data_IF_268692545878
#
_entry.id   IF_268692545878
#
_cell.length_a   1.000
_cell.length_b   1.000
_cell.length_c   1.000
_cell.angle_alpha   90.00
_cell.angle_beta   90.00
_cell.angle_gamma   90.00
#
_symmetry.space_group_name_H-M   'P 1'
#
loop_
_entity.id
_entity.type
_entity.pdbx_description
1 polymer ?
#
# COMPACT_ATOMS: atom_id res chain seq x y z
N UNK A 1 -10.01 -1.67 -1.40
CA UNK A 1 -9.80 -1.04 -2.37
C UNK A 1 -10.70 0.67 -1.90
N UNK A 2 -9.83 1.31 -0.80
CA UNK A 2 -10.36 2.44 -0.84
C UNK A 2 -8.97 3.65 -0.41
N UNK A 3 -7.93 3.16 -0.44
CA UNK A 3 -6.56 3.97 -0.12
C UNK A 3 -5.95 4.59 -1.14
N UNK A 4 -6.08 3.59 -2.68
CA UNK A 4 -5.62 4.10 -3.84
C UNK A 4 -5.50 5.70 -4.31
N UNK A 5 -7.26 6.01 -3.90
CA UNK A 5 -7.65 7.76 -4.17
C UNK A 5 -6.90 8.36 -3.48
N UNK A 6 -6.56 8.33 -2.23
CA UNK A 6 -5.34 8.95 -1.12
C UNK A 6 -4.20 9.00 -1.54
N UNK A 7 -3.65 7.64 -1.94
CA UNK A 7 -2.29 7.56 -2.09
C UNK A 7 -2.03 8.11 -3.58
N UNK A 8 -3.05 8.71 -4.44
CA UNK A 8 -2.90 9.75 -5.49
C UNK A 8 -2.74 10.90 -5.01
N UNK A 9 -4.34 11.24 -4.44
CA UNK A 9 -4.02 12.93 -3.62
C UNK A 9 -2.62 13.08 -3.07
N UNK A 10 -2.21 12.29 -2.37
CA UNK A 10 -0.52 12.79 -1.17
C UNK A 10 0.28 12.70 -2.24
N UNK A 11 0.68 11.61 -3.37
CA UNK A 11 1.65 11.87 -4.49
C UNK A 11 1.67 13.49 -5.00
N UNK A 12 0.70 14.54 -4.73
CA UNK A 12 0.96 15.60 -5.37
C UNK A 12 1.35 16.56 -4.27
N UNK A 13 1.94 16.09 -2.71
CA UNK A 13 2.35 16.55 -1.41
C UNK A 13 3.52 16.10 -0.97
N UNK A 14 4.03 15.80 -2.09
CA UNK A 14 5.57 14.87 -1.46
C UNK A 14 6.67 15.38 -0.69
N UNK A 15 6.78 16.94 -1.06
CA UNK A 15 7.76 18.28 -0.29
C UNK A 15 7.13 18.45 0.69
N UNK A 16 5.87 18.29 0.67
CA UNK A 16 5.51 18.61 2.27
C UNK A 16 4.72 17.58 3.44
N UNK A 17 4.65 16.45 2.55
CA UNK A 17 3.89 15.15 3.74
C UNK A 17 4.65 13.71 2.86
N UNK A 18 5.46 13.06 3.90
CA UNK A 18 5.84 11.75 3.66
C UNK A 18 5.23 10.68 4.71
N UNK A 19 4.77 9.99 2.76
CA UNK A 19 3.57 9.17 3.07
C UNK A 19 4.25 7.43 2.85
N UNK A 20 3.92 6.68 3.54
CA UNK A 20 4.40 5.63 3.73
C UNK A 20 3.05 4.40 4.39
N UNK A 21 3.19 3.74 2.90
CA UNK A 21 2.34 2.46 2.69
C UNK A 21 3.42 0.83 4.21
N UNK A 22 1.92 1.02 5.25
CA UNK A 22 2.78 -0.59 5.39
C UNK A 22 1.82 -1.88 5.68
N UNK A 23 2.28 -2.56 5.34
CA UNK A 23 1.81 -3.95 4.71
C UNK A 23 1.68 -4.63 6.54
N UNK A 24 0.80 -5.11 6.84
CA UNK A 24 1.15 -6.12 8.55
C UNK A 24 1.21 -7.37 8.07
N UNK A 25 0.74 -7.44 6.90
CA UNK A 25 0.95 -9.40 6.76
C UNK A 25 -0.21 -10.21 6.95
N UNK A 26 -1.33 -9.43 7.11
CA UNK A 26 -2.42 -10.23 7.85
C UNK A 26 -3.48 -10.70 6.33
N UNK A 27 -2.94 -10.68 5.32
CA UNK A 27 -3.39 -11.38 4.36
C UNK A 27 -2.76 -13.10 3.73
N UNK A 28 -3.59 -14.09 3.78
CA UNK A 28 -2.94 -15.26 3.75
C UNK A 28 -3.05 -15.30 2.38
N UNK A 29 -3.67 -14.96 1.51
CA UNK A 29 -3.01 -14.95 0.12
C UNK A 29 -2.61 -13.97 -0.51
N UNK A 30 -1.24 -13.50 -0.26
CA UNK A 30 -0.57 -13.45 -0.55
C UNK A 30 -0.62 -12.81 -2.47
N UNK A 31 -0.89 -13.63 -3.35
CA UNK A 31 -1.15 -13.30 -4.79
C UNK A 31 -2.46 -12.74 -4.70
N UNK A 32 -3.00 -12.53 -4.03
CA UNK A 32 -4.63 -11.40 -3.82
C UNK A 32 -4.20 -10.13 -3.64
N UNK A 33 -3.02 -10.13 -2.88
CA UNK A 33 -2.39 -8.82 -2.16
C UNK A 33 -1.50 -8.13 -3.61
N UNK A 34 -0.80 -8.41 -3.82
CA UNK A 34 -0.03 -8.58 -5.28
C UNK A 34 -0.78 -8.32 -6.63
N UNK A 35 -1.85 -8.74 -6.25
CA UNK A 35 -2.56 -8.44 -7.88
C UNK A 35 -3.61 -7.10 -7.36
N UNK A 36 -3.92 -6.57 -6.35
CA UNK A 36 -4.31 -5.00 -6.13
C UNK A 36 -3.41 -4.02 -5.57
N UNK A 37 -2.03 -4.49 -5.45
CA UNK A 37 -1.39 -3.23 -5.61
C UNK A 37 -1.00 -3.41 -7.00
N UNK A 38 -1.16 -3.80 -8.10
CA UNK A 38 -0.64 -4.08 -9.46
C UNK A 38 -2.39 -3.10 -10.10
N UNK A 39 -3.30 -3.43 -9.72
CA UNK A 39 -4.24 -3.88 -10.45
C UNK A 39 -4.71 -1.76 -9.99
N UNK A 40 -4.20 -1.22 -9.02
CA UNK A 40 -4.54 0.24 -8.26
C UNK A 40 -3.38 1.10 -8.49
N UNK A 41 -2.53 0.75 -9.31
CA UNK A 41 -0.91 1.19 -9.68
C UNK A 41 -0.67 1.93 -8.37
N UNK A 42 -0.57 0.92 -6.81
CA UNK A 42 0.31 1.35 -6.11
C UNK A 42 1.92 0.73 -5.88
N UNK A 43 2.53 1.47 -5.25
CA UNK A 43 3.64 1.00 -4.87
C UNK A 43 3.60 -0.13 -4.02
N UNK A 44 4.69 -1.06 -4.11
CA UNK A 44 4.89 -1.74 -3.14
C UNK A 44 5.21 -1.23 -1.49
N UNK A 45 4.39 -1.59 -0.99
CA UNK A 45 4.61 -1.14 1.18
C UNK A 45 6.12 -1.01 0.81
N UNK A 46 5.99 0.62 2.21
CA UNK A 46 7.71 0.55 2.07
C UNK A 46 7.74 -0.29 3.22
N UNK A 47 7.18 -0.71 4.28
CA UNK A 47 7.09 -1.39 5.31
C UNK A 47 6.47 -2.87 5.41
N UNK A 48 6.98 -4.59 5.64
CA UNK A 48 6.13 -5.21 5.44
C UNK A 48 6.04 -5.38 7.16
N UNK A 49 5.40 -5.96 7.60
CA UNK A 49 5.77 -6.30 9.30
C UNK A 49 5.32 -7.77 9.48
N UNK A 50 5.04 -8.73 8.85
CA UNK A 50 4.75 -9.96 8.60
C UNK A 50 3.84 -10.23 10.24
N UNK A 51 3.72 -9.52 10.46
CA UNK A 51 2.67 -9.94 12.13
C UNK A 51 1.13 -10.78 11.45
N UNK A 52 1.22 -11.36 10.12
CA UNK A 52 -0.28 -11.98 10.18
C UNK A 52 -0.06 -13.77 10.64
N UNK A 53 -1.11 -13.72 11.35
CA UNK A 53 -1.46 -14.96 12.47
C UNK A 53 -1.38 -16.19 11.42
#
# INVERSE_FOLDING_TARGET
MKMAPVHKELQKFKSKIIHKIVHTGQHYDKKMSDVFFKELELPKPDIYLGVGS
#
